data_IF_252947606640
#
_entry.id   IF_252947606640
#
_cell.length_a   1.000
_cell.length_b   1.000
_cell.length_c   1.000
_cell.angle_alpha   90.00
_cell.angle_beta   90.00
_cell.angle_gamma   90.00
#
_symmetry.space_group_name_H-M   'P 1'
#
loop_
_entity.id
_entity.type
_entity.pdbx_description
1 polymer ?
#
# COMPACT_ATOMS: atom_id res chain seq x y z
N UNK A 1 -6.25 28.86 -16.58
CA UNK A 1 -5.92 30.03 -15.48
C UNK A 1 -4.62 29.31 -14.85
N UNK A 2 -3.71 30.49 -14.37
CA UNK A 2 -2.09 30.20 -13.90
C UNK A 2 -2.60 30.41 -12.02
N UNK A 3 -2.28 28.88 -11.38
CA UNK A 3 -2.29 28.95 -10.56
C UNK A 3 -1.00 30.12 -9.47
N UNK A 4 -0.96 30.49 -8.45
CA UNK A 4 0.01 31.16 -7.91
C UNK A 4 1.14 30.50 -7.55
N UNK A 5 1.98 30.56 -7.62
CA UNK A 5 3.49 29.34 -7.44
C UNK A 5 3.37 29.41 -5.75
N UNK A 6 3.35 28.29 -4.77
CA UNK A 6 3.62 27.99 -3.65
C UNK A 6 5.34 28.24 -3.63
N UNK A 7 5.75 28.93 -2.21
CA UNK A 7 6.80 29.36 -2.39
C UNK A 7 7.55 27.98 -1.80
N UNK A 8 8.64 27.13 -2.28
CA UNK A 8 9.37 25.77 -0.77
C UNK A 8 9.87 27.10 0.40
N UNK A 9 9.12 26.57 1.20
CA UNK A 9 9.11 27.02 2.66
C UNK A 9 10.70 26.00 2.88
N UNK A 10 12.16 27.13 2.80
CA UNK A 10 13.10 26.21 3.69
C UNK A 10 12.49 26.47 5.68
N UNK A 11 12.86 25.46 6.05
CA UNK A 11 12.84 25.05 6.86
C UNK A 11 13.81 25.05 7.72
N UNK A 12 14.18 26.74 8.70
CA UNK A 12 15.33 27.37 9.16
C UNK A 12 15.74 26.26 10.05
N UNK A 13 14.79 25.32 10.68
CA UNK A 13 15.42 24.36 11.66
C UNK A 13 15.60 22.71 11.11
N UNK A 14 17.00 23.19 10.83
CA UNK A 14 17.59 21.85 10.74
C UNK A 14 17.03 20.52 11.79
N UNK A 15 16.48 19.36 11.39
CA UNK A 15 15.96 18.90 11.84
C UNK A 15 16.92 17.70 13.34
N UNK A 16 16.81 17.95 14.37
CA UNK A 16 17.97 17.66 14.97
C UNK A 16 17.74 15.92 15.21
N UNK A 17 19.07 15.28 15.21
CA UNK A 17 19.10 14.24 14.65
C UNK A 17 18.35 12.90 15.37
N UNK A 18 17.97 13.63 16.38
CA UNK A 18 16.51 12.87 17.55
C UNK A 18 15.42 12.80 16.64
N UNK A 19 15.02 13.68 15.80
CA UNK A 19 13.79 14.00 15.16
C UNK A 19 13.62 13.08 14.22
N UNK A 20 12.20 12.19 14.27
CA UNK A 20 11.97 10.93 13.22
C UNK A 20 11.89 11.90 12.00
N UNK A 21 12.75 11.43 11.15
CA UNK A 21 13.11 11.84 9.41
C UNK A 21 11.25 12.22 8.75
N UNK A 22 10.44 11.42 9.20
CA UNK A 22 8.95 11.22 8.90
C UNK A 22 7.83 12.20 9.32
N UNK A 23 8.69 13.44 10.09
CA UNK A 23 7.44 14.52 10.21
C UNK A 23 7.74 15.31 9.09
N UNK A 24 6.59 14.77 8.28
CA UNK A 24 6.16 15.88 7.11
C UNK A 24 5.77 16.88 7.47
N UNK A 25 6.41 17.75 7.62
CA UNK A 25 6.16 19.30 8.23
C UNK A 25 4.76 19.71 7.25
N UNK A 26 3.81 20.29 7.81
CA UNK A 26 2.15 20.59 7.54
C UNK A 26 2.77 21.79 6.54
N UNK A 27 3.91 22.08 6.42
CA UNK A 27 5.14 23.07 5.76
C UNK A 27 5.07 22.46 4.48
N UNK A 28 5.37 21.54 4.36
CA UNK A 28 5.71 21.07 2.63
C UNK A 28 5.01 21.67 1.40
N UNK A 29 5.79 22.35 0.85
CA UNK A 29 4.97 23.00 -0.57
C UNK A 29 4.29 22.06 -1.17
N UNK A 30 4.47 20.83 -1.46
CA UNK A 30 3.75 19.59 -2.10
C UNK A 30 2.73 19.44 -1.38
N UNK A 31 2.51 19.63 0.04
CA UNK A 31 1.03 18.94 0.73
C UNK A 31 0.60 20.05 0.53
N UNK A 32 0.84 21.80 0.65
CA UNK A 32 0.01 22.60 0.87
C UNK A 32 -0.83 22.73 -1.12
N UNK A 33 -0.01 22.20 -2.08
CA UNK A 33 -0.24 22.57 -3.03
C UNK A 33 -1.85 20.95 -3.67
N UNK A 34 -1.26 20.17 -3.32
CA UNK A 34 -2.24 19.18 -2.87
C UNK A 34 -3.36 19.35 -2.74
N UNK A 35 -3.42 19.50 -1.48
CA UNK A 35 -4.74 20.45 -0.52
C UNK A 35 -5.57 21.43 -1.63
N UNK A 36 -4.62 22.42 -1.84
CA UNK A 36 -5.55 23.28 -2.83
C UNK A 36 -5.98 22.70 -4.08
N UNK A 37 -5.67 21.83 -4.35
CA UNK A 37 -6.22 21.16 -5.69
C UNK A 37 -7.07 20.62 -5.82
N UNK A 38 -7.17 19.49 -4.12
CA UNK A 38 -8.51 19.20 -3.96
C UNK A 38 -9.58 19.76 -3.69
N UNK A 39 -9.25 21.04 -2.99
CA UNK A 39 -10.22 21.93 -2.49
C UNK A 39 -11.11 22.60 -3.65
N UNK A 40 -10.47 22.93 -4.66
CA UNK A 40 -10.83 23.51 -5.61
C UNK A 40 -11.72 22.73 -6.50
N UNK A 41 -11.39 21.29 -6.14
CA UNK A 41 -12.17 20.31 -7.41
C UNK A 41 -13.29 20.05 -6.46
N UNK A 42 -13.29 20.33 -5.43
CA UNK A 42 -14.55 19.99 -4.47
C UNK A 42 -15.77 20.99 -4.47
N UNK A 43 -14.73 22.36 -4.35
CA UNK A 43 -15.79 23.08 -4.57
C UNK A 43 -16.21 22.83 -6.16
N UNK A 44 -15.77 23.09 -7.28
CA UNK A 44 -16.11 23.02 -8.35
C UNK A 44 -17.52 22.06 -8.67
N UNK A 45 -17.46 21.06 -7.99
CA UNK A 45 -18.17 19.64 -7.77
C UNK A 45 -19.70 20.23 -7.19
N UNK A 46 -19.54 20.97 -6.01
CA UNK A 46 -20.33 21.38 -4.64
C UNK A 46 -20.96 22.64 -5.58
N UNK A 47 -20.33 23.30 -6.05
CA UNK A 47 -20.67 24.90 -6.80
C UNK A 47 -21.74 24.34 -8.04
N UNK A 48 -21.64 23.09 -8.64
CA UNK A 48 -22.43 22.56 -9.59
C UNK A 48 -21.83 23.23 -10.94
N UNK A 49 -20.46 23.71 -11.14
CA UNK A 49 -19.73 24.37 -12.21
C UNK A 49 -20.33 23.74 -13.78
N UNK A 50 -20.86 24.66 -14.50
CA UNK A 50 -21.29 24.16 -15.80
C UNK A 50 -20.23 23.84 -16.68
N UNK A 51 -20.03 22.66 -17.31
CA UNK A 51 -19.27 22.45 -18.56
C UNK A 51 -19.43 21.99 -19.77
N UNK A 52 -19.24 22.75 -20.82
CA UNK A 52 -19.86 22.16 -22.09
C UNK A 52 -19.77 20.29 -22.47
N UNK A 53 -20.82 20.20 -22.48
CA UNK A 53 -20.94 18.64 -23.31
C UNK A 53 -21.19 18.72 -24.96
N UNK A 54 -20.14 18.33 -25.42
CA UNK A 54 -20.11 18.28 -27.13
C UNK A 54 -20.67 16.69 -27.24
N UNK A 55 -21.87 16.14 -28.04
CA UNK A 55 -22.32 14.50 -28.30
C UNK A 55 -21.80 14.36 -29.51
N UNK A 56 -22.03 15.43 -30.56
CA UNK A 56 -21.51 15.57 -31.86
C UNK A 56 -20.82 16.85 -32.63
N UNK A 57 -19.82 17.29 -33.26
CA UNK A 57 -19.23 18.44 -33.55
C UNK A 57 -20.20 19.06 -34.23
N UNK A 58 -21.38 18.81 -34.97
CA UNK A 58 -22.46 19.43 -35.93
C UNK A 58 -23.58 19.62 -34.74
N UNK A 59 -23.93 19.59 -33.23
CA UNK A 59 -24.82 20.25 -32.65
C UNK A 59 -24.24 21.22 -31.81
N UNK A 60 -24.86 22.29 -31.25
CA UNK A 60 -24.68 23.40 -30.25
C UNK A 60 -24.37 22.36 -28.91
N UNK A 61 -23.21 22.72 -28.47
CA UNK A 61 -22.90 22.57 -26.80
C UNK A 61 -24.38 22.62 -25.55
N UNK A 62 -24.34 21.53 -25.65
CA UNK A 62 -24.92 21.25 -24.08
C UNK A 62 -24.52 21.55 -23.03
N UNK A 63 -24.60 22.09 -21.90
CA UNK A 63 -23.99 22.29 -20.26
C UNK A 63 -24.32 21.58 -19.59
N UNK A 64 -23.77 20.96 -18.81
CA UNK A 64 -23.95 19.63 -18.09
C UNK A 64 -23.14 20.43 -16.31
N UNK A 65 -23.53 20.11 -15.33
CA UNK A 65 -22.80 20.51 -13.75
C UNK A 65 -21.45 19.17 -14.14
N UNK A 66 -20.51 19.34 -13.73
CA UNK A 66 -19.37 18.91 -13.47
C UNK A 66 -19.36 18.08 -12.38
N UNK A 67 -18.32 16.89 -12.81
CA UNK A 67 -18.50 15.39 -12.18
C UNK A 67 -16.82 15.05 -11.76
N UNK A 68 -16.93 14.21 -10.60
CA UNK A 68 -15.58 13.94 -10.65
C UNK A 68 -14.59 13.11 -11.65
N UNK A 69 -14.99 12.21 -12.51
CA UNK A 69 -14.63 11.61 -13.81
C UNK A 69 -14.38 13.14 -14.57
N UNK A 70 -14.40 13.81 -14.99
CA UNK A 70 -14.42 15.16 -15.33
C UNK A 70 -12.95 15.76 -15.10
N UNK A 71 -12.53 15.13 -14.39
CA UNK A 71 -10.83 16.07 -13.53
C UNK A 71 -9.81 15.17 -14.05
N UNK A 72 -9.04 15.14 -14.73
CA UNK A 72 -7.32 14.84 -15.07
C UNK A 72 -6.38 15.50 -14.57
N UNK A 73 -5.58 15.25 -13.54
CA UNK A 73 -4.33 15.54 -13.04
C UNK A 73 -3.47 15.26 -14.43
N UNK A 74 -2.69 15.88 -14.43
CA UNK A 74 -1.00 15.52 -15.36
C UNK A 74 0.05 15.73 -14.27
N UNK A 75 0.73 15.13 -13.68
CA UNK A 75 2.33 15.27 -13.44
C UNK A 75 3.15 14.82 -14.19
N UNK A 76 4.35 15.65 -14.10
CA UNK A 76 5.62 15.13 -15.16
C UNK A 76 6.30 13.28 -14.76
N UNK A 77 6.35 13.41 -13.23
CA UNK A 77 6.94 12.28 -12.88
C UNK A 77 6.12 11.72 -11.65
N UNK A 78 5.88 10.38 -11.25
CA UNK A 78 5.70 10.39 -9.74
C UNK A 78 6.33 10.34 -8.94
N UNK A 79 6.28 11.36 -8.49
CA UNK A 79 6.85 12.31 -7.38
C UNK A 79 6.41 12.38 -6.13
N UNK A 80 6.84 12.82 -4.96
CA UNK A 80 5.91 12.95 -3.87
C UNK A 80 4.56 14.09 -4.44
N UNK A 81 4.28 14.48 -4.86
CA UNK A 81 3.38 15.72 -5.44
C UNK A 81 2.16 14.36 -5.97
N UNK A 82 2.21 13.26 -6.47
CA UNK A 82 1.59 12.73 -7.11
C UNK A 82 0.92 11.82 -6.02
N UNK A 83 1.41 11.56 -5.22
CA UNK A 83 0.39 10.81 -3.61
C UNK A 83 0.59 11.44 -2.76
N UNK A 84 0.79 12.80 -3.10
CA UNK A 84 -0.47 13.92 -1.68
C UNK A 84 -1.31 14.54 -2.39
N UNK A 85 -1.58 14.48 -3.97
CA UNK A 85 -3.10 14.95 -4.29
C UNK A 85 -3.57 13.76 -4.27
N UNK A 86 -3.16 12.54 -4.50
CA UNK A 86 -4.66 11.47 -3.97
C UNK A 86 -4.48 11.10 -2.92
N UNK A 87 -3.81 11.43 -1.58
CA UNK A 87 -3.91 11.66 -0.54
C UNK A 87 -4.92 12.84 0.13
N UNK A 88 -4.74 13.99 -0.49
CA UNK A 88 -5.86 15.34 -0.39
C UNK A 88 -7.08 15.24 -0.65
N UNK A 89 -7.46 14.45 -2.13
CA UNK A 89 -8.70 13.89 -2.66
C UNK A 89 -9.40 13.23 -1.21
N UNK A 90 -8.60 12.09 -1.05
CA UNK A 90 -9.33 10.95 -0.08
C UNK A 90 -9.42 11.78 0.72
N UNK A 91 -8.75 12.49 1.67
CA UNK A 91 -9.14 13.52 2.97
C UNK A 91 -10.43 14.66 2.92
N UNK A 92 -10.76 14.77 1.79
CA UNK A 92 -11.75 15.60 1.00
C UNK A 92 -13.12 15.02 0.89
N UNK A 93 -12.68 13.61 0.91
CA UNK A 93 -13.92 12.33 -0.06
C UNK A 93 -14.10 12.58 -1.35
N UNK A 94 -12.99 12.73 -2.00
CA UNK A 94 -13.28 12.92 -3.42
C UNK A 94 -13.04 11.80 -4.53
N UNK A 95 -14.12 10.82 -5.05
CA UNK A 95 -13.57 9.87 -5.74
C UNK A 95 -12.34 9.94 -6.75
N UNK A 96 -11.66 9.24 -6.40
CA UNK A 96 -9.85 9.20 -7.28
C UNK A 96 -9.80 7.96 -7.39
N UNK A 97 -9.36 7.83 -8.85
CA UNK A 97 -8.73 6.84 -9.21
C UNK A 97 -7.67 6.39 -8.28
N UNK A 98 -7.32 5.14 -7.87
CA UNK A 98 -5.58 5.66 -7.54
C UNK A 98 -4.62 5.23 -8.43
N UNK A 99 -3.50 5.20 -8.02
CA UNK A 99 -2.22 5.05 -8.61
C UNK A 99 -2.13 3.85 -9.74
N UNK A 100 -2.17 4.30 -11.21
CA UNK A 100 -2.10 3.76 -12.61
C UNK A 100 -1.56 2.33 -12.62
N UNK A 101 -0.57 2.18 -11.76
CA UNK A 101 0.39 1.19 -11.67
C UNK A 101 0.47 0.24 -9.94
N UNK A 102 -0.21 -0.28 -9.01
CA UNK A 102 0.20 -0.67 -8.17
C UNK A 102 1.40 -1.59 -8.32
N UNK A 103 2.68 -0.85 -7.53
CA UNK A 103 3.92 -2.00 -7.19
C UNK A 103 3.39 -2.80 -6.22
N UNK A 104 3.28 -4.55 -6.54
CA UNK A 104 2.53 -4.62 -4.96
C UNK A 104 3.78 -5.10 -4.10
N UNK A 105 4.83 -5.32 -4.50
CA UNK A 105 6.32 -5.13 -3.48
C UNK A 105 6.28 -3.75 -2.75
N UNK A 106 5.88 -2.61 -2.80
CA UNK A 106 5.92 -1.70 -2.16
C UNK A 106 4.71 -1.35 -1.38
N UNK A 107 3.89 -2.21 -1.21
CA UNK A 107 2.39 -2.13 0.00
C UNK A 107 3.31 -2.88 1.06
N UNK A 108 2.76 -2.12 2.02
CA UNK A 108 3.34 -2.27 3.67
C UNK A 108 2.45 -3.65 3.76
N UNK A 109 0.95 -4.01 3.94
CA UNK A 109 0.36 -5.35 3.92
C UNK A 109 1.00 -6.59 3.18
N UNK A 110 1.66 -6.11 2.01
CA UNK A 110 2.06 -7.59 1.27
C UNK A 110 3.43 -7.64 1.72
N UNK A 111 4.09 -6.87 1.80
CA UNK A 111 5.58 -6.86 2.71
C UNK A 111 5.59 -7.36 3.74
N UNK A 112 4.65 -7.08 5.27
CA UNK A 112 4.37 -8.03 6.52
C UNK A 112 3.76 -9.49 5.67
N UNK A 113 3.19 -9.62 4.86
CA UNK A 113 2.57 -10.89 4.69
C UNK A 113 4.18 -11.88 3.94
N UNK A 114 4.65 -10.99 2.85
CA UNK A 114 5.95 -11.90 2.10
C UNK A 114 6.97 -12.07 3.54
N UNK A 115 7.16 -11.21 4.50
CA UNK A 115 8.35 -11.54 5.59
C UNK A 115 7.71 -12.73 6.17
N UNK A 116 6.55 -12.66 6.16
CA UNK A 116 5.08 -13.72 6.93
C UNK A 116 5.99 -15.26 6.66
N UNK A 117 5.99 -15.03 4.98
CA UNK A 117 6.20 -16.53 4.08
C UNK A 117 7.94 -16.56 4.21
N UNK A 118 8.44 -15.50 4.55
CA UNK A 118 10.31 -15.90 4.38
C UNK A 118 10.97 -16.54 5.57
N UNK A 119 9.91 -16.22 6.89
CA UNK A 119 10.19 -16.97 7.71
C UNK A 119 9.43 -18.23 7.57
N UNK A 120 8.86 -18.30 7.39
CA UNK A 120 8.15 -19.67 7.22
C UNK A 120 9.16 -20.60 6.27
N UNK A 121 9.14 -19.94 4.90
CA UNK A 121 10.15 -20.74 4.69
C UNK A 121 11.81 -20.92 5.07
N UNK A 122 12.40 -20.12 6.02
CA UNK A 122 13.19 -19.97 6.77
C UNK A 122 13.45 -19.66 7.80
N UNK A 123 13.16 -20.49 8.89
CA UNK A 123 12.99 -20.41 10.49
C UNK A 123 14.31 -19.54 10.92
N UNK A 124 15.53 -19.32 10.48
CA UNK A 124 16.74 -18.69 11.07
C UNK A 124 17.01 -17.33 10.04
N UNK A 125 15.72 -16.99 9.74
CA UNK A 125 15.54 -15.69 9.48
C UNK A 125 14.94 -14.93 10.26
N UNK A 126 15.86 -14.13 11.85
CA UNK A 126 15.57 -13.55 12.49
C UNK A 126 14.96 -11.65 11.86
N UNK A 127 15.30 -11.55 10.75
CA UNK A 127 14.85 -10.25 10.04
C UNK A 127 13.50 -10.36 9.92
N UNK A 128 13.01 -11.17 8.97
CA UNK A 128 11.63 -11.41 9.08
C UNK A 128 10.84 -12.34 10.21
N UNK A 129 11.06 -12.60 10.71
CA UNK A 129 10.80 -12.86 12.16
C UNK A 129 10.28 -11.57 13.25
N UNK A 130 11.57 -11.17 13.07
CA UNK A 130 11.21 -9.41 14.38
C UNK A 130 9.72 -8.15 13.55
N UNK A 131 10.05 -8.10 12.04
CA UNK A 131 9.13 -7.32 10.72
C UNK A 131 7.82 -8.07 11.31
N UNK A 132 7.58 -9.31 11.14
CA UNK A 132 6.01 -9.72 11.18
C UNK A 132 5.51 -9.45 12.73
N UNK A 133 6.59 -10.05 13.93
CA UNK A 133 6.09 -9.95 15.21
C UNK A 133 5.52 -8.10 15.48
N UNK A 134 6.35 -7.30 14.68
CA UNK A 134 5.88 -5.64 14.65
C UNK A 134 5.12 -5.99 13.57
N UNK A 135 4.62 -6.28 12.61
CA UNK A 135 3.18 -6.34 11.80
C UNK A 135 1.84 -6.29 12.31
N UNK A 136 0.91 -5.67 11.70
CA UNK A 136 -0.20 -5.53 12.71
C UNK A 136 -0.76 -6.99 12.92
N UNK A 137 -0.43 -8.00 12.22
CA UNK A 137 -0.59 -9.28 12.65
C UNK A 137 -0.26 -9.97 13.71
N UNK A 138 0.78 -9.49 14.47
CA UNK A 138 0.98 -9.72 15.63
C UNK A 138 0.84 -8.52 16.48
N UNK A 139 1.35 -7.18 16.49
CA UNK A 139 1.28 -5.89 16.93
C UNK A 139 2.45 -5.71 18.39
N UNK A 140 3.59 -6.55 17.97
CA UNK A 140 4.13 -5.88 18.76
C UNK A 140 4.73 -4.21 19.05
N UNK A 141 5.15 -4.13 20.09
CA UNK A 141 5.99 -2.97 20.65
C UNK A 141 7.52 -3.22 20.37
N UNK A 142 8.11 -2.06 19.82
CA UNK A 142 9.78 -1.80 20.25
C UNK A 142 10.04 -2.68 21.33
N UNK A 143 9.84 -2.48 22.71
CA UNK A 143 10.34 -2.93 23.74
C UNK A 143 10.24 -4.34 23.66
N UNK A 144 8.53 -5.03 23.58
CA UNK A 144 8.75 -6.63 23.63
C UNK A 144 9.84 -6.93 22.48
N UNK A 145 10.36 -6.84 21.24
CA UNK A 145 10.91 -7.07 20.40
C UNK A 145 12.39 -7.28 20.75
N UNK A 146 12.82 -5.57 21.63
CA UNK A 146 14.03 -5.99 22.40
C UNK A 146 14.34 -6.66 23.53
N UNK A 147 13.26 -6.50 24.05
CA UNK A 147 13.01 -7.60 25.42
C UNK A 147 13.59 -9.10 25.10
N UNK A 148 12.78 -9.65 23.68
CA UNK A 148 13.54 -10.88 23.43
C UNK A 148 14.54 -10.70 22.89
N UNK A 149 14.87 -10.30 21.60
CA UNK A 149 16.45 -10.15 20.95
C UNK A 149 17.42 -9.84 21.81
N UNK A 150 17.35 -8.91 23.38
CA UNK A 150 19.02 -8.86 23.89
C UNK A 150 18.93 -9.95 24.49
N UNK A 151 17.85 -10.85 25.31
CA UNK A 151 17.98 -11.74 26.05
C UNK A 151 18.10 -13.36 25.62
N UNK A 152 18.30 -13.66 24.19
CA UNK A 152 18.14 -14.67 23.25
C UNK A 152 19.70 -15.19 23.43
N UNK A 153 21.30 -14.35 23.68
CA UNK A 153 22.63 -14.68 23.51
C UNK A 153 22.75 -15.37 22.28
N UNK A 154 23.04 -16.56 21.42
CA UNK A 154 23.46 -16.87 20.81
C UNK A 154 22.30 -17.74 20.26
N UNK A 155 21.08 -17.45 20.51
CA UNK A 155 19.93 -18.16 19.88
C UNK A 155 19.19 -17.45 18.49
N UNK A 156 18.49 -17.77 17.57
CA UNK A 156 17.88 -17.36 16.80
C UNK A 156 16.37 -16.75 17.82
N UNK A 157 15.40 -15.78 16.82
CA UNK A 157 14.50 -15.39 17.99
C UNK A 157 13.40 -16.05 18.46
N UNK A 158 13.27 -17.53 16.78
CA UNK A 158 12.81 -18.79 16.78
C UNK A 158 12.64 -19.59 18.23
N UNK A 159 13.91 -19.94 18.23
CA UNK A 159 14.55 -20.66 19.18
C UNK A 159 14.83 -20.10 20.63
N UNK A 160 14.71 -18.77 20.61
CA UNK A 160 14.41 -17.94 21.76
C UNK A 160 12.46 -17.78 22.51
N UNK A 161 11.95 -17.86 21.80
CA UNK A 161 10.82 -18.09 21.90
C UNK A 161 10.29 -19.41 22.19
N UNK A 162 10.54 -20.27 21.46
CA UNK A 162 10.49 -21.50 21.45
C UNK A 162 10.93 -22.06 23.15
N UNK A 163 12.01 -21.48 23.95
CA UNK A 163 12.61 -21.41 24.80
C UNK A 163 10.98 -21.26 26.05
N UNK A 164 10.16 -20.22 26.03
CA UNK A 164 9.47 -19.68 26.94
C UNK A 164 8.28 -19.60 26.10
N UNK A 165 7.88 -21.26 25.77
CA UNK A 165 6.36 -21.42 25.46
C UNK A 165 5.04 -20.56 25.77
N UNK A 166 5.08 -20.81 27.13
CA UNK A 166 3.81 -20.20 27.94
C UNK A 166 4.01 -18.91 28.01
N UNK A 167 5.14 -17.67 27.61
CA UNK A 167 4.97 -16.66 27.23
C UNK A 167 4.53 -15.81 26.05
N UNK A 168 4.75 -16.79 25.40
CA UNK A 168 4.59 -16.79 23.82
C UNK A 168 3.46 -17.65 22.55
N UNK A 169 2.86 -18.02 23.92
CA UNK A 169 1.87 -19.30 23.08
C UNK A 169 0.90 -18.87 22.46
N UNK A 170 0.70 -17.49 21.61
CA UNK A 170 -0.30 -16.95 20.90
C UNK A 170 0.29 -16.93 19.48
N UNK A 171 1.34 -16.08 19.64
CA UNK A 171 2.97 -16.13 18.58
C UNK A 171 3.21 -17.49 17.93
N UNK A 172 3.32 -18.56 18.93
CA UNK A 172 4.00 -19.79 18.77
C UNK A 172 2.70 -20.57 18.21
N UNK A 173 1.31 -20.50 18.78
CA UNK A 173 0.13 -21.18 17.95
C UNK A 173 0.36 -20.83 16.44
N UNK A 174 0.62 -19.48 16.23
CA UNK A 174 0.25 -19.46 15.01
C UNK A 174 1.51 -19.94 13.78
N UNK A 175 2.22 -19.59 14.18
CA UNK A 175 3.78 -19.67 13.85
C UNK A 175 4.25 -21.17 13.54
N UNK A 176 3.83 -22.11 14.63
CA UNK A 176 3.98 -23.25 14.29
C UNK A 176 2.73 -23.80 13.80
N UNK A 177 1.24 -23.54 13.65
CA UNK A 177 0.94 -24.27 12.74
C UNK A 177 0.90 -23.71 11.27
N UNK A 178 1.52 -22.20 10.86
CA UNK A 178 2.05 -22.39 9.27
C UNK A 178 3.18 -23.13 9.09
N UNK A 179 3.98 -23.60 9.98
CA UNK A 179 5.74 -23.67 9.81
C UNK A 179 5.24 -25.51 9.43
N UNK A 180 4.22 -25.92 10.55
CA UNK A 180 3.86 -27.53 9.95
C UNK A 180 3.29 -28.20 8.85
N UNK A 181 2.77 -26.51 8.01
CA UNK A 181 1.69 -26.72 7.02
C UNK A 181 2.59 -26.49 5.74
N UNK A 182 4.05 -26.15 5.80
CA UNK A 182 4.79 -25.47 4.58
C UNK A 182 5.35 -25.64 3.78
N UNK A 183 5.40 -27.35 3.70
CA UNK A 183 6.27 -28.30 3.09
C UNK A 183 4.46 -28.99 2.08
N UNK A 184 3.43 -28.57 2.53
CA UNK A 184 2.55 -29.75 2.04
C UNK A 184 1.64 -28.16 1.30
N UNK A 185 1.76 -27.31 1.53
CA UNK A 185 0.12 -26.34 1.10
C UNK A 185 0.72 -25.48 0.31
N UNK A 186 0.80 -24.56 -0.95
CA UNK A 186 0.95 -24.18 -1.98
C UNK A 186 1.09 -22.73 -1.73
N UNK A 187 1.48 -21.68 -2.24
CA UNK A 187 1.75 -20.26 -1.79
C UNK A 187 0.77 -19.87 -1.57
N UNK A 188 -0.44 -19.86 -2.55
CA UNK A 188 -1.97 -19.13 -2.48
C UNK A 188 -2.40 -19.85 -0.82
N UNK A 189 -2.40 -21.03 -0.83
CA UNK A 189 -3.04 -22.17 0.39
C UNK A 189 -2.64 -21.50 1.78
N UNK A 190 -0.74 -21.26 1.58
CA UNK A 190 -0.27 -20.30 2.86
C UNK A 190 -0.95 -19.15 3.18
N UNK A 191 -1.16 -18.15 2.30
CA UNK A 191 -1.72 -16.61 2.35
C UNK A 191 -2.94 -16.96 2.50
N UNK A 192 -3.94 -17.38 2.20
CA UNK A 192 -5.25 -17.55 2.49
C UNK A 192 -5.61 -18.16 4.11
N UNK A 193 -4.57 -19.40 4.35
CA UNK A 193 -4.42 -19.49 5.68
C UNK A 193 -4.32 -18.82 6.87
N UNK A 194 -2.93 -17.45 6.27
CA UNK A 194 -2.85 -16.51 6.96
C UNK A 194 -3.66 -15.60 7.25
N UNK A 195 -4.72 -14.69 5.85
CA UNK A 195 -5.57 -13.81 5.66
C UNK A 195 -6.70 -14.69 6.78
N UNK A 196 -7.23 -15.86 6.65
CA UNK A 196 -8.43 -15.78 6.78
C UNK A 196 -8.01 -16.59 8.06
N UNK A 197 -7.59 -18.00 8.46
CA UNK A 197 -7.73 -19.12 9.88
C UNK A 197 -6.98 -18.15 11.17
N UNK A 198 -6.11 -17.28 10.84
CA UNK A 198 -5.39 -16.47 11.75
C UNK A 198 -5.95 -15.09 11.28
N UNK A 199 -7.20 -14.93 10.70
CA UNK A 199 -7.34 -13.66 10.79
C UNK A 199 -6.34 -12.10 10.46
N UNK A 200 -5.70 -12.61 9.72
CA UNK A 200 -4.61 -11.56 9.27
C UNK A 200 -5.29 -10.51 8.36
N UNK A 201 -6.46 -11.18 7.70
CA UNK A 201 -6.73 -9.79 6.64
C UNK A 201 -7.40 -8.92 7.48
N UNK A 202 -8.44 -9.19 8.55
CA UNK A 202 -9.08 -8.14 9.21
C UNK A 202 -8.31 -7.25 10.49
N UNK A 203 -6.71 -7.80 10.65
CA UNK A 203 -5.91 -6.95 11.11
C UNK A 203 -4.71 -6.47 10.33
N UNK A 204 -4.91 -6.30 8.95
CA UNK A 204 -4.06 -5.86 7.96
C UNK A 204 -4.48 -4.80 7.94
N UNK A 205 -6.19 -4.74 7.14
CA UNK A 205 -7.21 -3.45 7.18
C UNK A 205 -7.40 -2.65 8.50
N UNK A 206 -7.71 -3.59 9.10
CA UNK A 206 -7.98 -2.33 10.66
C UNK A 206 -6.79 -1.76 10.96
N UNK A 207 -5.91 -1.85 10.18
CA UNK A 207 -4.34 -0.96 11.41
C UNK A 207 -4.07 -0.31 9.93
N UNK A 208 -3.93 -0.56 8.44
CA UNK A 208 -3.36 0.02 7.49
C UNK A 208 -4.65 0.36 6.54
N UNK A 209 -6.36 0.29 7.28
CA UNK A 209 -7.40 1.28 6.16
C UNK A 209 -7.10 0.18 5.16
N UNK A 210 -8.56 0.36 4.29
CA UNK A 210 -9.16 -0.34 3.17
C UNK A 210 -8.48 -0.81 1.85
N UNK A 211 -7.42 0.34 1.52
CA UNK A 211 -6.65 0.77 1.07
C UNK A 211 -5.66 -0.98 0.59
N UNK A 212 -5.44 -1.52 1.86
CA UNK A 212 -4.46 -3.11 2.10
C UNK A 212 -5.28 -4.11 0.83
N UNK A 213 -6.83 -3.74 1.58
CA UNK A 213 -7.94 -4.76 0.88
C UNK A 213 -7.24 -4.95 -0.48
N UNK A 214 -7.44 -3.98 -1.87
CA UNK A 214 -6.95 -4.34 -2.61
C UNK A 214 -5.77 -4.93 -2.97
N UNK A 215 -4.54 -4.26 -2.47
CA UNK A 215 -3.05 -4.92 -2.54
C UNK A 215 -3.20 -6.43 -2.15
N UNK A 216 -4.04 -7.21 -1.01
CA UNK A 216 -4.32 -8.15 -0.66
C UNK A 216 -4.56 -9.13 -1.65
N UNK A 217 -5.90 -8.57 -2.19
CA UNK A 217 -6.83 -9.34 -3.05
C UNK A 217 -5.18 -9.92 -4.52
N UNK A 218 -5.55 -8.71 -4.79
CA UNK A 218 -3.69 -8.53 -5.69
C UNK A 218 -2.74 -9.78 -5.62
N UNK A 219 -2.51 -9.52 -4.28
CA UNK A 219 -1.17 -10.65 -4.07
C UNK A 219 -1.99 -12.33 -3.99
N UNK A 220 -3.15 -12.59 -3.99
CA UNK A 220 -4.07 -13.66 -4.08
C UNK A 220 -3.62 -14.05 -5.34
N UNK A 221 -4.12 -13.02 -6.36
CA UNK A 221 -4.44 -13.21 -7.59
C UNK A 221 -3.12 -13.69 -8.40
N UNK A 222 -2.18 -13.11 -7.40
CA UNK A 222 -0.64 -13.17 -8.33
C UNK A 222 -0.27 -14.75 -8.03
N UNK A 223 -0.32 -14.79 -6.57
CA UNK A 223 -0.14 -16.30 -5.98
C UNK A 223 -1.14 -17.92 -6.76
N UNK A 224 -2.14 -17.49 -7.31
CA UNK A 224 -3.17 -18.03 -8.17
C UNK A 224 -2.39 -17.73 -10.00
N UNK A 225 -1.77 -16.74 -10.30
CA UNK A 225 -0.99 -17.02 -11.52
C UNK A 225 0.11 -17.27 -11.44
N UNK A 226 1.07 -17.51 -10.83
CA UNK A 226 2.42 -18.07 -9.86
C UNK A 226 1.94 -19.50 -9.68
N UNK A 227 0.92 -20.21 -9.55
CA UNK A 227 0.85 -21.62 -9.13
C UNK A 227 0.46 -22.37 -10.96
N UNK A 228 -0.04 -21.74 -11.46
CA UNK A 228 -0.51 -22.13 -13.08
C UNK A 228 0.74 -21.97 -13.73
N UNK A 229 1.25 -21.00 -13.78
CA UNK A 229 2.58 -20.52 -14.80
C UNK A 229 4.16 -21.07 -14.53
N UNK A 230 4.50 -21.48 -12.93
CA UNK A 230 5.21 -21.60 -12.41
C UNK A 230 5.49 -23.29 -11.58
N UNK A 231 6.70 -23.67 -10.89
CA UNK A 231 6.67 -24.85 -10.32
C UNK A 231 5.98 -24.35 -8.78
N UNK A 232 5.03 -25.03 -8.01
CA UNK A 232 4.37 -23.96 -6.95
C UNK A 232 5.48 -24.12 -5.49
N UNK A 233 6.02 -23.45 -5.87
CA UNK A 233 7.22 -23.37 -4.48
C UNK A 233 7.54 -22.18 -3.48
N UNK A 234 7.03 -21.68 -2.14
CA UNK A 234 7.29 -21.22 -1.42
C UNK A 234 8.45 -20.05 -1.86
N UNK A 235 9.71 -20.43 -2.08
CA UNK A 235 11.02 -19.70 -2.53
C UNK A 235 10.46 -19.47 -3.49
N UNK A 236 10.09 -19.85 -4.56
CA UNK A 236 10.29 -19.55 -5.79
C UNK A 236 9.42 -18.32 -6.34
N UNK A 237 8.63 -18.41 -5.21
CA UNK A 237 7.16 -17.68 -5.57
C UNK A 237 7.74 -15.97 -4.75
N UNK A 238 8.43 -16.56 -3.21
CA UNK A 238 8.80 -15.01 -2.83
C UNK A 238 9.96 -14.23 -4.00
N UNK A 239 11.14 -14.60 -4.36
CA UNK A 239 11.83 -14.69 -5.38
C UNK A 239 11.01 -13.84 -6.83
N UNK A 240 9.95 -14.67 -6.53
CA UNK A 240 9.54 -14.01 -8.48
C UNK A 240 8.53 -12.67 -8.23
N UNK A 241 7.82 -12.82 -6.69
CA UNK A 241 7.11 -11.74 -5.92
C UNK A 241 7.93 -10.51 -5.79
N UNK A 242 9.37 -10.69 -5.57
CA UNK A 242 10.30 -9.58 -5.62
C UNK A 242 11.11 -8.62 -6.25
N UNK A 243 10.72 -9.68 -7.34
CA UNK A 243 11.18 -8.93 -8.66
C UNK A 243 10.24 -7.57 -9.01
N UNK A 244 10.96 -6.47 -8.92
CA UNK A 244 10.41 -5.08 -8.99
C UNK A 244 9.45 -4.90 -10.16
N UNK A 245 8.86 -5.70 -11.18
CA UNK A 245 9.36 -5.07 -12.58
C UNK A 245 7.02 -6.31 -12.80
N UNK A 246 6.72 -6.41 -11.10
CA UNK A 246 5.82 -6.83 -10.96
C UNK A 246 4.91 -5.73 -11.01
N UNK A 247 4.55 -4.73 -12.11
CA UNK A 247 3.75 -3.63 -12.08
C UNK A 247 2.30 -3.85 -12.19
N UNK A 248 1.55 -4.65 -11.72
CA UNK A 248 -0.35 -4.40 -12.18
C UNK A 248 -0.87 -3.38 -12.33
N UNK A 249 -0.86 -3.14 -13.48
CA UNK A 249 -1.98 -2.33 -14.22
C UNK A 249 -3.34 -2.19 -13.80
N UNK A 250 -3.56 -1.48 -12.79
CA UNK A 250 -5.00 -1.05 -12.39
C UNK A 250 -6.47 -0.95 -13.64
N UNK A 251 -6.65 -1.91 -13.89
CA UNK A 251 -8.23 -1.89 -15.31
C UNK A 251 -8.91 -0.58 -15.03
N UNK A 252 -8.67 0.38 -15.23
CA UNK A 252 -9.33 1.66 -15.39
C UNK A 252 -10.63 1.32 -15.76
N UNK A 253 -11.61 1.40 -15.16
CA UNK A 253 -13.33 1.07 -15.65
C UNK A 253 -13.60 2.58 -16.39
N UNK A 254 -13.55 3.04 -16.94
CA UNK A 254 -13.72 4.13 -17.69
C UNK A 254 -15.24 4.51 -17.44
N UNK A 255 -16.43 3.43 -17.08
CA UNK A 255 -17.32 4.27 -16.34
C UNK A 255 -17.64 4.50 -14.87
N UNK A 256 -16.34 4.54 -14.07
CA UNK A 256 -16.14 4.97 -12.91
C UNK A 256 -16.30 6.60 -13.04
N UNK A 257 -16.88 7.31 -12.36
CA UNK A 257 -16.82 8.83 -11.97
C UNK A 257 -15.89 9.31 -10.63
N UNK A 258 -14.40 9.25 -11.10
CA UNK A 258 -13.54 9.48 -10.29
C UNK A 258 -12.67 10.39 -11.32
N UNK A 259 -12.19 11.09 -10.35
CA UNK A 259 -11.40 12.09 -10.86
C UNK A 259 -9.45 11.01 -11.15
N UNK A 260 -8.89 11.55 -12.06
CA UNK A 260 -7.60 10.68 -12.53
C UNK A 260 -6.36 11.47 -12.45
N UNK A 261 -5.70 10.68 -11.85
CA UNK A 261 -4.18 11.00 -12.02
C UNK A 261 -2.85 10.68 -12.40
N UNK A 262 -2.26 10.84 -13.64
CA UNK A 262 -1.27 10.01 -14.45
C UNK A 262 -0.47 11.01 -14.73
N UNK A 263 0.59 10.08 -14.92
CA UNK A 263 1.87 10.97 -15.40
C UNK A 263 1.80 11.35 -17.37
N UNK A 264 2.59 12.35 -17.50
CA UNK A 264 2.10 12.86 -19.26
C UNK A 264 2.66 11.39 -19.66
N UNK A 265 3.30 10.50 -20.03
CA UNK A 265 3.96 9.13 -20.57
C UNK A 265 2.43 8.10 -20.50
N UNK A 266 2.04 8.56 -19.33
CA UNK A 266 1.00 7.80 -19.54
C UNK A 266 -0.18 7.92 -20.62
N UNK A 267 -0.72 8.92 -20.56
CA UNK A 267 -1.31 9.88 -21.90
C UNK A 267 -1.08 9.45 -23.15
N UNK A 268 0.29 8.91 -23.79
CA UNK A 268 0.18 8.59 -25.06
C UNK A 268 0.43 7.44 -25.63
N UNK A 269 0.13 6.68 -24.42
CA UNK A 269 -0.43 5.10 -24.61
C UNK A 269 -1.61 4.56 -24.36
N UNK A 270 -2.56 5.28 -24.08
CA UNK A 270 -4.26 5.51 -23.67
C UNK A 270 -4.85 5.93 -24.88
#
# INVERSE_FOLDING_TARGET
>A
DLWPIIPKTMNPNLLKWEEPLELISDANHFISLARLIAQEIKRMIDQRVQIPEQKNIQQKPTFRPVRAGDFLILVQRRSEIFHEIIRACKDVDLPIAGADRLRLAGELAIKDICNFLSFIDNADDDFSLAAVLKSPLFGWNEKQLFDLAHSREDMTLWQAMRKNPKKFSNELNVLEDLRSVADFLRPYELIERILILHKGRSLLIGRLGKEAEEGIDTLLSQAMNYEISEIPSLTGFLSWISDENIEIKRQFDSSMNQIRVMTIHCLLYT
#
